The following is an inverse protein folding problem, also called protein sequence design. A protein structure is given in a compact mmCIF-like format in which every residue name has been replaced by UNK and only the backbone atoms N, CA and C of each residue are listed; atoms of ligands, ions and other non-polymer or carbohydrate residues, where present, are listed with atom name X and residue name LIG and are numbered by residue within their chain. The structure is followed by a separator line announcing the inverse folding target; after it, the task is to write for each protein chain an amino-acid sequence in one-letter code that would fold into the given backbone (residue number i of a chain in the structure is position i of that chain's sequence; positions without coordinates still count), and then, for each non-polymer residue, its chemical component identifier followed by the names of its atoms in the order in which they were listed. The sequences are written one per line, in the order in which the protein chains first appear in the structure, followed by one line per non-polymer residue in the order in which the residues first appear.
data_IF_805107688284
#
_entry.id   IF_805107688284
#
_cell.length_a   1.000
_cell.length_b   1.000
_cell.length_c   1.000
_cell.angle_alpha   90.00
_cell.angle_beta   90.00
_cell.angle_gamma   90.00
#
_symmetry.space_group_name_H-M   'P 1'
#
loop_
_entity.id
_entity.type
_entity.pdbx_description
1 polymer ?
#
# COMPACT_ATOMS: atom_id res chain seq x y z
N UNK A 1 -14.16 54.08 -6.54
CA UNK A 1 -15.00 52.85 -6.99
C UNK A 1 -16.35 52.85 -6.11
N UNK A 2 -17.03 52.69 -7.49
CA UNK A 2 -18.59 52.46 -7.11
C UNK A 2 -19.04 51.40 -6.47
N UNK A 3 -20.06 52.10 -5.56
CA UNK A 3 -20.64 50.95 -5.04
C UNK A 3 -21.52 50.11 -5.32
N UNK A 4 -20.71 48.79 -5.32
CA UNK A 4 -22.08 47.68 -6.14
C UNK A 4 -23.36 47.90 -6.40
N UNK A 5 -23.81 48.36 -4.84
CA UNK A 5 -25.79 48.60 -4.81
C UNK A 5 -25.90 49.88 -5.35
N UNK A 6 -25.13 50.65 -5.82
CA UNK A 6 -25.49 52.21 -6.92
C UNK A 6 -25.41 51.89 -8.11
N UNK A 7 -24.66 50.52 -8.76
CA UNK A 7 -24.84 50.22 -10.10
C UNK A 7 -25.85 49.12 -10.52
N UNK A 8 -26.19 48.68 -9.29
CA UNK A 8 -27.44 47.80 -9.10
C UNK A 8 -28.44 48.61 -9.11
N UNK A 9 -28.86 49.71 -8.23
CA UNK A 9 -29.94 50.65 -8.20
C UNK A 9 -30.15 50.91 -9.91
N UNK A 10 -29.09 51.74 -10.52
CA UNK A 10 -28.82 52.37 -11.92
C UNK A 10 -29.46 51.71 -13.43
N UNK A 11 -28.66 50.29 -12.71
CA UNK A 11 -29.21 48.87 -13.67
C UNK A 11 -30.94 48.74 -13.81
N UNK A 12 -31.63 48.43 -12.57
CA UNK A 12 -33.05 48.29 -12.34
C UNK A 12 -33.78 49.40 -12.39
N UNK A 13 -33.70 50.71 -12.66
CA UNK A 13 -33.87 51.79 -12.90
C UNK A 13 -34.14 52.10 -14.40
N UNK A 14 -33.03 51.63 -15.57
CA UNK A 14 -32.87 51.98 -16.67
C UNK A 14 -33.51 50.96 -17.31
N UNK A 15 -33.60 49.64 -16.86
CA UNK A 15 -33.90 48.38 -17.39
C UNK A 15 -34.32 47.09 -16.60
N UNK A 16 -35.49 47.55 -15.83
CA UNK A 16 -35.67 46.80 -15.08
C UNK A 16 -36.99 45.24 -15.54
N UNK A 17 -36.66 44.62 -16.65
CA UNK A 17 -37.33 43.86 -17.08
C UNK A 17 -35.96 42.89 -17.45
N UNK A 18 -34.84 43.39 -17.94
CA UNK A 18 -33.41 42.73 -18.04
C UNK A 18 -32.92 42.49 -17.16
N UNK A 19 -32.49 43.25 -15.86
CA UNK A 19 -32.27 42.98 -14.83
C UNK A 19 -32.79 41.99 -14.08
N UNK A 20 -34.87 41.57 -14.12
CA UNK A 20 -34.79 40.69 -13.29
C UNK A 20 -34.60 39.35 -13.58
N UNK A 21 -34.60 39.56 -15.24
CA UNK A 21 -33.81 38.25 -16.05
C UNK A 21 -32.36 37.20 -15.85
N UNK A 22 -31.95 38.29 -15.30
CA UNK A 22 -30.35 38.53 -15.36
C UNK A 22 -30.23 37.75 -14.02
N UNK A 23 -30.64 38.69 -13.07
CA UNK A 23 -31.14 38.13 -11.45
C UNK A 23 -31.76 36.71 -11.38
N UNK A 24 -32.87 36.34 -12.31
CA UNK A 24 -33.27 35.25 -12.24
C UNK A 24 -32.45 33.86 -12.28
N UNK A 25 -31.98 34.45 -13.66
CA UNK A 25 -30.73 33.29 -14.48
C UNK A 25 -29.70 33.17 -13.54
N UNK A 26 -29.14 34.14 -12.83
CA UNK A 26 -28.11 33.62 -11.94
C UNK A 26 -28.78 33.10 -10.34
N UNK A 27 -29.71 33.12 -10.08
CA UNK A 27 -30.48 32.60 -8.88
C UNK A 27 -30.77 30.83 -9.81
N UNK A 28 -30.92 31.08 -11.06
CA UNK A 28 -31.29 29.11 -11.14
C UNK A 28 -29.79 28.92 -11.72
N UNK A 29 -29.01 29.26 -11.73
CA UNK A 29 -27.62 28.97 -11.93
C UNK A 29 -26.88 28.33 -10.87
N UNK A 30 -26.87 29.27 -9.28
CA UNK A 30 -27.24 29.14 -8.67
C UNK A 30 -27.51 27.72 -7.82
N UNK A 31 -28.53 27.47 -7.83
CA UNK A 31 -29.48 26.26 -7.28
C UNK A 31 -28.89 24.91 -8.07
N UNK A 32 -28.68 24.97 -9.61
CA UNK A 32 -27.77 24.31 -10.36
C UNK A 32 -26.68 24.25 -10.05
N UNK A 33 -25.61 24.59 -9.70
CA UNK A 33 -24.47 25.24 -8.95
C UNK A 33 -24.77 23.84 -7.66
N UNK A 34 -25.55 23.95 -6.46
CA UNK A 34 -25.18 23.65 -5.41
C UNK A 34 -25.92 22.00 -5.80
N UNK A 35 -26.77 21.94 -6.25
CA UNK A 35 -27.24 20.71 -6.61
C UNK A 35 -26.15 19.89 -7.30
N UNK A 36 -25.41 19.97 -8.24
CA UNK A 36 -23.98 19.43 -8.77
C UNK A 36 -22.95 19.25 -7.94
N UNK A 37 -22.77 20.13 -6.99
CA UNK A 37 -21.92 20.01 -5.79
C UNK A 37 -22.24 18.55 -5.02
N UNK A 38 -23.89 18.80 -4.46
CA UNK A 38 -24.42 17.73 -3.83
C UNK A 38 -24.13 16.26 -4.26
N UNK A 39 -24.42 16.39 -5.41
CA UNK A 39 -24.08 14.74 -6.69
C UNK A 39 -22.70 14.44 -6.37
N UNK A 40 -21.64 15.30 -7.06
CA UNK A 40 -20.52 15.47 -6.21
C UNK A 40 -19.59 15.23 -5.48
N UNK A 41 -20.26 15.17 -4.84
CA UNK A 41 -19.91 14.89 -3.11
C UNK A 41 -20.57 13.13 -2.93
N UNK A 42 -21.55 13.04 -2.91
CA UNK A 42 -22.11 11.71 -2.71
C UNK A 42 -21.52 10.64 -3.88
N UNK A 43 -21.19 11.02 -5.30
CA UNK A 43 -20.22 10.23 -6.03
C UNK A 43 -19.22 9.76 -5.37
N UNK A 44 -18.75 10.88 -5.29
CA UNK A 44 -17.08 10.54 -4.28
C UNK A 44 -17.14 9.90 -3.07
N UNK A 45 -18.10 9.93 -2.35
CA UNK A 45 -18.54 8.85 -1.12
C UNK A 45 -18.55 7.75 -1.76
N UNK A 46 -19.81 7.63 -2.91
CA UNK A 46 -20.01 5.63 -3.07
C UNK A 46 -18.63 5.47 -3.75
N UNK A 47 -17.64 5.92 -3.91
CA UNK A 47 -16.52 5.62 -5.13
C UNK A 47 -15.14 5.16 -4.16
N UNK A 48 -15.16 6.25 -2.92
CA UNK A 48 -14.41 5.88 -1.81
C UNK A 48 -14.75 4.53 -1.30
N UNK A 49 -16.38 4.17 -0.74
CA UNK A 49 -17.06 3.39 -0.52
C UNK A 49 -16.65 1.95 -1.33
N UNK A 50 -16.70 1.91 -2.36
CA UNK A 50 -16.76 0.85 -3.30
C UNK A 50 -14.95 0.24 -3.52
N UNK A 51 -14.23 1.41 -3.29
CA UNK A 51 -13.12 1.33 -3.16
C UNK A 51 -12.44 0.70 -1.96
N UNK A 52 -12.83 0.79 -0.76
CA UNK A 52 -12.71 0.15 0.68
C UNK A 52 -13.37 -1.44 0.46
N UNK A 53 -14.17 -1.26 -0.01
CA UNK A 53 -15.09 -3.13 -0.28
C UNK A 53 -14.14 -3.85 -0.76
N UNK A 54 -13.46 -2.97 -2.08
CA UNK A 54 -12.89 -4.04 -2.71
C UNK A 54 -11.05 -4.02 -1.85
N UNK A 55 -10.75 -2.98 -1.43
CA UNK A 55 -9.69 -3.44 -0.57
C UNK A 55 -9.67 -4.33 0.37
N UNK A 56 -10.73 -4.60 1.47
CA UNK A 56 -11.23 -5.57 1.92
C UNK A 56 -11.44 -7.53 1.18
N UNK A 57 -11.73 -6.79 0.02
CA UNK A 57 -12.06 -8.12 -0.90
C UNK A 57 -10.71 -8.79 -0.77
N UNK A 58 -9.59 -7.62 -1.58
CA UNK A 58 -8.05 -7.86 -1.70
C UNK A 58 -7.63 -8.62 -0.51
N UNK A 59 -7.85 -8.27 0.83
CA UNK A 59 -7.54 -8.60 2.12
C UNK A 59 -8.06 -10.17 2.23
N UNK A 60 -9.26 -10.37 2.12
CA UNK A 60 -9.66 -11.43 1.94
C UNK A 60 -8.81 -12.67 1.58
N UNK A 61 -9.39 -12.39 -0.25
CA UNK A 61 -8.39 -13.39 -0.94
C UNK A 61 -6.81 -13.59 -0.85
N UNK A 62 -6.19 -12.31 -0.05
CA UNK A 62 -4.71 -12.40 0.42
C UNK A 62 -4.52 -13.87 1.55
N UNK A 63 -5.38 -13.62 2.43
CA UNK A 63 -5.69 -13.89 3.89
C UNK A 63 -6.00 -15.61 3.09
N UNK A 64 -6.53 -15.96 2.11
CA UNK A 64 -7.24 -17.11 2.14
C UNK A 64 -6.04 -17.69 1.10
N UNK A 65 -5.33 -17.25 0.52
CA UNK A 65 -4.74 -18.10 -1.04
C UNK A 65 -3.28 -18.02 -0.60
N UNK A 66 -2.62 -16.58 0.03
CA UNK A 66 -1.40 -16.50 0.14
C UNK A 66 -1.24 -16.90 1.57
N UNK A 67 -1.37 -16.44 2.83
CA UNK A 67 -1.23 -16.51 4.05
C UNK A 67 -0.92 -17.95 4.49
N UNK A 68 -1.74 -18.95 3.96
CA UNK A 68 -1.59 -20.49 4.28
C UNK A 68 -0.38 -20.89 3.60
N UNK A 69 -0.32 -20.69 2.38
CA UNK A 69 0.93 -21.04 1.70
C UNK A 69 2.27 -20.60 2.06
N UNK A 70 2.42 -19.12 3.09
CA UNK A 70 3.46 -18.85 3.76
C UNK A 70 3.95 -19.15 4.57
N UNK A 71 3.10 -19.88 5.11
CA UNK A 71 3.32 -20.09 6.87
C UNK A 71 3.84 -21.39 6.68
N UNK A 72 2.89 -22.58 5.81
CA UNK A 72 3.57 -23.89 5.46
C UNK A 72 4.67 -23.49 4.56
N UNK A 73 5.18 -23.04 3.65
CA UNK A 73 6.46 -23.16 3.25
C UNK A 73 7.49 -22.41 3.93
N UNK A 74 7.33 -21.62 5.12
CA UNK A 74 8.70 -20.99 6.40
C UNK A 74 8.82 -22.30 7.19
N UNK A 75 7.84 -23.31 6.95
CA UNK A 75 8.05 -24.64 7.82
C UNK A 75 8.96 -25.57 7.39
N UNK A 76 8.84 -25.09 6.07
CA UNK A 76 9.48 -26.61 4.55
C UNK A 76 10.49 -26.17 4.20
N UNK A 77 10.93 -24.61 4.53
CA UNK A 77 12.11 -24.21 3.53
C UNK A 77 12.94 -23.97 4.61
N UNK A 78 14.32 -24.48 4.53
CA UNK A 78 14.96 -23.92 6.16
C UNK A 78 16.33 -22.76 5.45
N UNK A 79 16.24 -23.00 4.14
CA UNK A 79 17.18 -21.89 3.64
C UNK A 79 16.60 -20.65 2.57
N UNK A 80 16.21 -20.40 3.67
CA UNK A 80 15.27 -18.63 2.43
C UNK A 80 16.68 -17.33 2.27
N UNK A 81 16.48 -16.86 1.39
CA UNK A 81 17.46 -16.22 1.25
C UNK A 81 17.27 -14.87 2.33
N UNK A 82 16.25 -14.85 2.68
CA UNK A 82 15.73 -13.92 3.62
C UNK A 82 16.45 -14.19 5.10
N UNK A 83 16.61 -15.23 5.20
CA UNK A 83 17.66 -15.29 6.49
C UNK A 83 19.05 -14.88 6.21
N UNK A 84 19.39 -14.27 4.97
CA UNK A 84 20.89 -14.39 4.58
C UNK A 84 20.86 -13.03 5.03
N UNK A 85 21.62 -12.48 6.03
CA UNK A 85 22.06 -10.91 5.88
C UNK A 85 22.59 -9.90 4.96
N UNK A 86 23.37 -11.26 3.65
CA UNK A 86 24.31 -10.55 3.27
C UNK A 86 23.50 -9.76 1.68
N UNK A 87 21.93 -10.54 2.00
CA UNK A 87 20.64 -10.17 0.38
C UNK A 87 20.02 -8.84 0.93
N UNK A 88 20.34 -8.57 2.15
CA UNK A 88 19.70 -6.89 2.37
C UNK A 88 20.59 -5.68 2.08
N UNK A 89 19.81 -5.10 1.35
CA UNK A 89 20.38 -4.10 0.41
C UNK A 89 20.55 -2.59 1.18
N UNK A 90 21.23 -2.84 2.21
CA UNK A 90 21.68 -1.45 3.19
C UNK A 90 20.15 -0.57 4.22
N UNK A 91 20.86 -0.23 5.40
CA UNK A 91 20.32 0.51 6.39
C UNK A 91 18.56 0.49 6.53
N UNK A 92 17.88 0.38 5.38
CA UNK A 92 16.60 0.02 6.14
C UNK A 92 16.18 -1.22 5.79
N UNK A 93 16.05 -2.26 5.49
CA UNK A 93 15.84 -3.84 5.64
C UNK A 93 15.21 -4.05 4.47
N UNK A 94 15.17 -3.37 3.14
CA UNK A 94 14.68 -3.72 1.90
C UNK A 94 15.62 -4.85 0.95
N UNK A 95 15.13 -5.57 0.71
CA UNK A 95 16.09 -6.39 -0.39
C UNK A 95 16.09 -5.64 -1.53
N UNK A 96 17.05 -6.10 -2.41
CA UNK A 96 17.40 -5.52 -3.31
C UNK A 96 17.48 -6.69 -4.87
N UNK A 97 16.10 -6.53 -5.33
CA UNK A 97 15.61 -7.38 -6.62
C UNK A 97 16.75 -7.76 -8.29
N UNK A 98 18.10 -6.19 -8.12
CA UNK A 98 18.70 -6.84 -9.09
C UNK A 98 20.18 -7.49 -8.43
N UNK A 99 19.96 -8.22 -7.11
CA UNK A 99 20.87 -9.08 -7.45
C UNK A 99 20.58 -10.73 -7.82
N UNK A 100 21.60 -11.32 -7.98
CA UNK A 100 21.51 -12.97 -8.36
C UNK A 100 21.37 -13.30 -7.31
N UNK A 101 20.17 -14.26 -6.40
CA UNK A 101 20.42 -15.24 -5.78
C UNK A 101 20.21 -16.61 -6.62
N UNK A 102 21.06 -17.66 -6.69
CA UNK A 102 21.66 -18.59 -7.75
C UNK A 102 20.94 -20.20 -6.69
N UNK A 103 19.87 -20.34 -7.20
CA UNK A 103 18.93 -21.90 -6.49
C UNK A 103 19.98 -22.83 -6.80
N UNK A 104 20.02 -23.90 -6.37
CA UNK A 104 20.51 -25.17 -6.96
C UNK A 104 19.37 -26.03 -7.50
N UNK A 105 19.42 -26.83 -8.41
CA UNK A 105 18.06 -27.32 -9.25
C UNK A 105 17.11 -28.56 -8.13
N UNK A 106 17.65 -28.76 -6.84
CA UNK A 106 17.25 -29.53 -5.83
C UNK A 106 15.90 -28.74 -5.13
N UNK A 107 16.55 -27.55 -4.85
CA UNK A 107 15.97 -26.19 -4.32
C UNK A 107 14.90 -25.47 -5.11
N UNK A 108 15.39 -25.33 -6.14
CA UNK A 108 13.99 -25.32 -6.77
C UNK A 108 12.66 -26.30 -7.14
N UNK A 109 13.39 -27.38 -7.12
CA UNK A 109 12.22 -28.74 -7.01
C UNK A 109 11.47 -28.76 -5.47
N UNK A 110 12.09 -28.85 -4.81
CA UNK A 110 11.28 -28.80 -3.23
C UNK A 110 10.16 -27.10 -3.26
N UNK A 111 10.79 -25.99 -3.81
CA UNK A 111 9.92 -24.98 -4.12
C UNK A 111 8.54 -25.06 -4.82
N UNK A 112 8.81 -25.61 -6.21
CA UNK A 112 7.97 -26.28 -7.25
C UNK A 112 7.02 -27.18 -6.44
N UNK A 113 7.35 -28.38 -5.62
CA UNK A 113 6.57 -29.42 -5.02
C UNK A 113 5.67 -28.87 -3.93
N UNK A 114 6.06 -27.35 -3.09
CA UNK A 114 5.67 -26.61 -2.56
C UNK A 114 3.96 -25.94 -3.44
N UNK A 115 4.16 -25.91 -4.81
CA UNK A 115 3.24 -24.66 -5.84
C UNK A 115 3.93 -23.95 -5.44
N UNK A 116 4.92 -22.83 -5.00
CA UNK A 116 5.37 -21.18 -4.59
C UNK A 116 4.74 -20.85 -6.17
N UNK A 117 5.17 -21.43 -7.37
CA UNK A 117 4.21 -20.70 -8.48
C UNK A 117 2.96 -20.44 -8.14
N UNK A 118 1.98 -21.09 -7.49
CA UNK A 118 0.65 -20.70 -7.15
C UNK A 118 0.33 -19.45 -6.42
N UNK A 119 1.11 -19.70 -4.87
CA UNK A 119 1.62 -18.40 -4.38
C UNK A 119 1.76 -17.00 -5.14
N UNK A 120 3.09 -16.75 -5.95
CA UNK A 120 3.21 -15.98 -6.51
C UNK A 120 2.63 -15.43 -7.12
N UNK A 121 1.63 -16.04 -8.33
CA UNK A 121 0.64 -16.01 -9.26
C UNK A 121 -0.69 -15.11 -8.30
N UNK A 122 -1.13 -15.49 -7.55
CA UNK A 122 -1.86 -14.72 -5.77
C UNK A 122 -0.94 -13.30 -5.71
N UNK A 123 0.56 -13.34 -6.09
CA UNK A 123 0.91 -12.20 -4.99
C UNK A 123 0.54 -11.37 -6.51
N UNK A 124 0.96 -11.78 -7.53
CA UNK A 124 0.98 -10.90 -8.92
C UNK A 124 -0.51 -10.14 -9.27
N UNK A 125 -1.07 -10.83 -9.31
CA UNK A 125 -2.87 -11.09 -9.22
C UNK A 125 -3.42 -9.83 -8.44
N UNK A 126 -2.96 -9.43 -6.71
CA UNK A 126 -3.18 -8.73 -6.22
C UNK A 126 -2.50 -7.15 -5.71
N UNK A 127 -1.25 -7.48 -6.22
CA UNK A 127 -0.39 -6.61 -6.85
C UNK A 127 -1.04 -5.61 -7.66
N UNK A 128 -0.83 -6.28 -9.21
CA UNK A 128 -1.57 -5.73 -9.72
C UNK A 128 -3.10 -5.18 -9.64
N UNK A 129 -3.77 -5.61 -9.25
CA UNK A 129 -5.14 -5.14 -9.05
C UNK A 129 -4.99 -3.89 -8.00
N UNK A 130 -4.20 -3.86 -6.87
CA UNK A 130 -4.23 -2.61 -5.94
C UNK A 130 -3.61 -1.50 -7.02
N UNK A 131 -2.49 -2.00 -7.56
CA UNK A 131 -1.94 -0.71 -8.32
C UNK A 131 -2.64 -0.03 -9.41
N UNK A 132 -3.51 -0.91 -10.50
CA UNK A 132 -3.87 -0.24 -11.45
C UNK A 132 -5.66 -0.19 -11.32
N UNK A 133 -6.24 -1.07 -10.13
CA UNK A 133 -7.69 -0.73 -9.49
C UNK A 133 -7.84 0.42 -9.18
N UNK A 134 -9.23 0.21 -9.17
CA UNK A 134 -10.02 1.28 -8.09
C UNK A 134 -9.99 1.14 -6.76
N UNK A 135 -9.23 0.82 -5.68
CA UNK A 135 -8.68 0.22 -4.89
C UNK A 135 -7.99 1.35 -4.04
N UNK A 136 -8.50 1.54 -2.73
CA UNK A 136 -7.82 1.90 -1.39
C UNK A 136 -6.79 1.43 -0.94
N UNK A 137 -5.39 1.67 -1.48
CA UNK A 137 -4.04 1.59 -1.48
C UNK A 137 -3.55 1.59 0.02
N UNK A 138 -4.26 2.41 0.74
CA UNK A 138 -3.95 2.85 2.17
C UNK A 138 -4.53 1.73 2.79
N UNK A 139 -5.83 1.61 2.94
CA UNK A 139 -6.66 0.45 3.53
C UNK A 139 -6.22 -0.92 3.34
N UNK A 140 -5.55 -1.20 2.25
CA UNK A 140 -4.86 -2.31 1.82
C UNK A 140 -3.50 -2.42 2.66
N UNK A 141 -2.96 -1.95 2.52
CA UNK A 141 -1.44 -1.44 3.74
C UNK A 141 -1.43 -1.69 4.97
N UNK A 142 -2.87 -1.11 5.44
CA UNK A 142 -3.28 -1.27 6.65
C UNK A 142 -3.77 -2.59 7.83
N UNK A 143 -4.67 -3.49 6.07
CA UNK A 143 -4.97 -4.84 6.27
C UNK A 143 -4.55 -5.87 6.83
N UNK A 144 -3.48 -5.76 5.60
CA UNK A 144 -2.33 -6.88 5.37
C UNK A 144 -1.24 -6.42 4.55
N UNK A 145 -0.49 -5.19 5.10
CA UNK A 145 0.76 -4.86 4.22
C UNK A 145 2.26 -5.38 5.25
N UNK A 146 2.07 -5.61 6.06
CA UNK A 146 3.31 -6.25 6.83
C UNK A 146 3.12 -7.88 6.45
N UNK A 147 2.01 -8.49 6.50
CA UNK A 147 2.02 -9.74 5.94
C UNK A 147 2.39 -9.99 4.06
N UNK A 148 1.98 -9.05 3.71
CA UNK A 148 2.60 -8.64 2.29
C UNK A 148 4.32 -8.32 2.08
N UNK A 149 4.51 -7.32 3.15
CA UNK A 149 6.06 -7.90 2.70
C UNK A 149 6.92 -9.14 3.30
N UNK A 150 6.37 -9.41 3.98
CA UNK A 150 6.78 -10.90 4.49
C UNK A 150 6.75 -11.80 3.25
N UNK A 151 5.60 -12.09 2.91
CA UNK A 151 5.65 -13.14 1.59
C UNK A 151 6.09 -12.59 0.91
N UNK A 152 6.81 -11.60 0.11
CA UNK A 152 7.66 -11.23 -0.99
C UNK A 152 9.32 -11.30 -0.64
N UNK A 153 9.43 -11.14 0.57
CA UNK A 153 10.81 -11.45 1.82
C UNK A 153 10.84 -13.10 1.48
N UNK A 154 10.34 -13.65 1.74
CA UNK A 154 9.99 -15.16 2.23
C UNK A 154 10.12 -15.70 0.77
N UNK A 155 9.29 -15.13 -0.87
CA UNK A 155 9.85 -16.09 -1.78
C UNK A 155 10.84 -15.11 -2.95
N UNK A 156 11.54 -14.63 -1.95
CA UNK A 156 12.43 -13.62 -2.78
C UNK A 156 13.53 -14.40 -3.86
N UNK A 157 13.84 -15.58 -2.85
CA UNK A 157 14.64 -16.23 -3.64
C UNK A 157 14.37 -16.77 -5.19
N UNK A 158 12.87 -16.99 -5.15
CA UNK A 158 11.80 -17.38 -6.45
C UNK A 158 11.75 -16.54 -7.10
N UNK A 159 11.00 -15.62 -6.88
CA UNK A 159 11.08 -13.89 -7.19
C UNK A 159 12.69 -13.81 -8.30
N UNK A 160 13.30 -14.32 -7.94
CA UNK A 160 15.24 -14.15 -8.22
C UNK A 160 14.94 -14.65 -9.57
N UNK A 161 14.76 -15.87 -9.32
CA UNK A 161 15.24 -17.26 -10.15
C UNK A 161 14.81 -16.82 -11.32
N UNK A 162 13.05 -16.36 -10.95
CA UNK A 162 11.97 -16.21 -12.67
C UNK A 162 12.27 -15.15 -13.30
N UNK A 163 13.21 -13.92 -12.60
CA UNK A 163 13.74 -12.59 -13.34
C UNK A 163 15.18 -12.93 -14.00
N UNK A 164 15.95 -13.95 -14.14
CA UNK A 164 16.88 -14.51 -14.50
C UNK A 164 16.54 -14.82 -16.04
N UNK A 165 14.80 -15.33 -16.23
CA UNK A 165 14.57 -15.41 -17.35
C UNK A 165 14.32 -14.10 -17.78
N UNK A 166 13.02 -13.62 -16.97
CA UNK A 166 12.15 -12.46 -17.51
C UNK A 166 12.45 -11.19 -16.42
N UNK A 167 13.59 -10.61 -16.36
CA UNK A 167 13.87 -9.17 -15.81
C UNK A 167 12.83 -8.28 -15.47
N UNK A 168 11.44 -7.88 -16.39
CA UNK A 168 10.20 -7.67 -15.41
C UNK A 168 9.51 -8.45 -15.09
N UNK A 169 9.36 -9.63 -14.47
CA UNK A 169 8.87 -10.66 -13.71
C UNK A 169 8.69 -9.92 -12.49
N UNK A 170 6.91 -10.00 -12.33
CA UNK A 170 6.59 -9.11 -10.32
C UNK A 170 7.14 -7.94 -10.20
N UNK A 171 7.06 -6.94 -10.94
CA UNK A 171 7.77 -5.63 -11.00
C UNK A 171 6.26 -4.91 -10.13
N UNK A 172 5.25 -4.84 -10.65
CA UNK A 172 4.46 -4.36 -9.32
C UNK A 172 4.37 -4.90 -7.87
N UNK A 173 4.76 -5.98 -8.16
CA UNK A 173 4.94 -6.51 -6.92
C UNK A 173 5.91 -6.41 -6.06
N UNK A 174 6.86 -5.67 -6.57
CA UNK A 174 8.72 -5.47 -6.14
C UNK A 174 8.29 -3.77 -5.64
N UNK A 175 7.55 -3.44 -6.49
CA UNK A 175 7.05 -1.71 -6.44
C UNK A 175 6.20 -1.38 -5.12
N UNK A 176 5.34 -2.25 -5.33
CA UNK A 176 4.26 -2.40 -3.37
C UNK A 176 4.81 -2.45 -2.81
N UNK A 177 5.62 -4.00 -2.89
CA UNK A 177 6.82 -4.22 -1.28
C UNK A 177 7.39 -3.24 -0.96
N UNK A 178 8.13 -2.10 -2.03
CA UNK A 178 9.27 -1.52 -1.84
C UNK A 178 8.96 -0.24 -1.13
N UNK A 179 7.48 0.09 -1.81
CA UNK A 179 6.65 1.39 -1.20
C UNK A 179 5.99 1.05 -0.01
N UNK A 180 5.56 -0.29 0.36
CA UNK A 180 5.06 -0.53 2.21
C UNK A 180 6.00 -1.11 2.83
N UNK A 181 7.34 -1.75 2.59
CA UNK A 181 8.01 -1.50 3.37
C UNK A 181 8.40 -0.91 3.82
N UNK A 182 8.92 0.58 3.25
CA UNK A 182 8.96 1.67 3.83
C UNK A 182 8.19 2.47 5.15
N UNK A 183 7.34 2.32 5.32
CA UNK A 183 6.12 2.37 6.11
C UNK A 183 6.65 1.18 7.39
N UNK A 184 7.03 0.94 7.08
CA UNK A 184 6.90 -0.46 8.46
C UNK A 184 8.31 -0.20 9.19
N UNK A 185 9.30 -0.07 7.93
CA UNK A 185 10.90 0.47 8.52
C UNK A 185 11.24 1.64 9.94
N UNK A 186 10.16 2.30 9.86
CA UNK A 186 10.44 3.39 11.10
C UNK A 186 9.98 2.50 12.20
N UNK A 187 10.95 2.56 13.57
CA UNK A 187 10.97 2.40 14.37
C UNK A 187 12.26 1.21 15.09
N UNK A 188 14.05 1.94 14.56
CA UNK A 188 14.72 0.69 15.72
C UNK A 188 15.79 1.91 15.99
N UNK A 189 15.38 3.44 15.70
CA UNK A 189 16.47 4.13 15.74
C UNK A 189 15.75 5.35 17.07
N UNK A 190 15.34 4.84 18.27
CA UNK A 190 15.32 5.78 19.37
C UNK A 190 14.89 5.48 21.06
N UNK A 191 14.94 4.12 20.75
CA UNK A 191 15.15 3.59 22.05
C UNK A 191 15.97 2.70 22.35
N UNK A 192 17.62 2.67 22.25
CA UNK A 192 18.61 2.01 22.45
C UNK A 192 19.82 2.85 22.66
N UNK A 193 19.01 4.03 23.11
CA UNK A 193 19.91 4.97 23.59
C UNK A 193 19.67 5.20 25.19
N UNK A 194 19.56 3.76 25.82
CA UNK A 194 19.84 3.69 28.21
C UNK A 194 20.36 2.55 27.74
N UNK A 195 21.65 1.93 27.93
CA UNK A 195 22.04 1.68 28.49
C UNK A 195 21.85 1.87 30.17
N UNK A 196 21.17 0.60 30.40
CA UNK A 196 21.42 0.18 31.69
C UNK A 196 22.66 -1.32 32.37
N UNK A 197 24.01 -0.33 32.27
CA UNK A 197 24.61 -1.46 32.93
C UNK A 197 24.07 -2.04 34.04
N UNK A 198 23.83 -3.36 33.77
CA UNK A 198 23.95 -4.12 35.10
C UNK A 198 25.46 -4.61 35.46
N UNK A 199 25.57 -3.79 36.57
CA UNK A 199 25.78 -4.57 37.48
C UNK A 199 25.42 -5.43 38.87
N UNK A 200 26.59 -6.05 38.85
CA UNK A 200 26.06 -7.58 39.63
C UNK A 200 26.66 -7.09 40.83
N UNK A 201 26.07 -6.98 42.10
CA UNK A 201 26.35 -7.13 43.16
C UNK A 201 26.80 -8.33 44.30
N UNK A 202 27.83 -8.20 44.57
CA UNK A 202 28.37 -9.08 45.12
C UNK A 202 27.97 -8.89 46.53
N UNK A 203 26.82 -10.05 47.02
CA UNK A 203 26.46 -10.24 48.19
C UNK A 203 27.82 -11.26 49.01
N UNK A 204 28.57 -10.10 49.64
CA UNK A 204 29.15 -10.88 50.57
C UNK A 204 28.85 -11.06 52.02
N UNK A 205 28.24 -11.83 52.29
CA UNK A 205 28.03 -12.45 54.02
C UNK A 205 28.84 -13.48 54.23
N UNK A 206 29.68 -12.57 55.35
CA UNK A 206 30.72 -13.34 56.27
C UNK A 206 29.28 -13.08 57.55
N UNK A 207 28.76 -14.48 58.30
CA UNK A 207 29.30 -14.62 59.65
C UNK A 207 28.38 -15.93 59.79
#
# INVERSE_FOLDING_TARGET
MENWNQILYTLISENPIETAILLFTIFLLSIVWLRLNKIVKIDLLKDKRDATEKAILFADRFTDTVVPHLKNYKVKVRDLAYDDPSFVSDVKGIHNFKYDYPLTKDQVAIREELDVHGALYHLKTISTGIQHGRVDKDVCCKLFGQEFCEAVEVYYDMILHIRKEDSKAYDQVISLYQDWRKKFTKIKTTSTSKSIEFIPEMITEAN
#
